data_IF_754705178492
#
_entry.id   IF_754705178492
#
_cell.length_a   1.000
_cell.length_b   1.000
_cell.length_c   1.000
_cell.angle_alpha   90.00
_cell.angle_beta   90.00
_cell.angle_gamma   90.00
#
_symmetry.space_group_name_H-M   'P 1'
#
loop_
_entity.id
_entity.type
_entity.pdbx_description
1 polymer ?
#
# COMPACT_ATOMS: atom_id res chain seq x y z
N UNK A 1 -17.34 -14.97 23.30
CA UNK A 1 -16.80 -13.35 22.77
C UNK A 1 -15.88 -13.66 21.95
N UNK A 2 -16.25 -13.25 20.40
CA UNK A 2 -15.34 -13.30 20.08
C UNK A 2 -15.09 -11.73 18.71
N UNK A 3 -14.66 -11.18 19.74
CA UNK A 3 -13.69 -9.58 19.55
C UNK A 3 -12.86 -9.53 19.10
N UNK A 4 -12.50 -10.41 18.14
CA UNK A 4 -11.20 -9.95 17.17
C UNK A 4 -11.77 -8.48 16.46
N UNK A 5 -11.18 -7.46 16.63
CA UNK A 5 -11.62 -6.44 15.70
C UNK A 5 -11.08 -6.47 14.16
N UNK A 6 -12.09 -6.40 13.05
CA UNK A 6 -11.99 -6.96 12.04
C UNK A 6 -11.05 -5.85 11.50
N UNK A 7 -9.58 -5.87 10.64
CA UNK A 7 -8.43 -4.80 10.03
C UNK A 7 -9.72 -3.64 9.96
N UNK A 8 -9.34 -2.53 9.72
CA UNK A 8 -9.82 -1.13 9.21
C UNK A 8 -9.32 -0.81 7.97
N UNK A 9 -10.06 -1.11 6.62
CA UNK A 9 -9.54 -0.57 5.54
C UNK A 9 -9.49 0.85 4.68
N UNK A 10 -8.66 1.24 3.90
CA UNK A 10 -8.71 2.33 3.29
C UNK A 10 -7.97 2.58 2.18
N UNK A 11 -9.04 2.83 0.76
CA UNK A 11 -8.00 3.25 -0.25
C UNK A 11 -7.13 4.32 -0.06
N UNK A 12 -5.83 4.17 -1.02
CA UNK A 12 -5.39 4.94 -1.29
C UNK A 12 -5.19 5.73 -2.40
N UNK A 13 -5.34 5.06 -3.55
CA UNK A 13 -5.57 5.23 -4.71
C UNK A 13 -5.37 4.30 -5.81
N UNK A 14 -6.69 4.11 -6.85
CA UNK A 14 -7.28 2.92 -7.48
C UNK A 14 -6.89 3.47 -9.09
N UNK A 15 -7.01 2.54 -9.89
CA UNK A 15 -7.13 2.70 -11.32
C UNK A 15 -7.82 1.68 -12.07
N UNK A 16 -7.98 1.39 -13.40
CA UNK A 16 -8.95 0.25 -13.40
C UNK A 16 -7.99 -0.75 -13.27
N UNK A 17 -7.06 -1.15 -13.17
CA UNK A 17 -6.32 -2.31 -12.84
C UNK A 17 -5.48 -2.33 -12.28
N UNK A 18 -5.54 -1.00 -10.77
CA UNK A 18 -4.48 -1.49 -10.11
C UNK A 18 -5.02 -0.45 -8.78
N UNK A 19 -4.53 -1.14 -7.75
CA UNK A 19 -4.78 -0.69 -6.65
C UNK A 19 -4.33 -0.42 -5.60
N UNK A 20 -3.91 1.14 -4.75
CA UNK A 20 -3.17 0.89 -3.57
C UNK A 20 -4.74 1.04 -2.11
N UNK A 21 -4.13 0.20 -1.10
CA UNK A 21 -4.81 0.21 0.07
C UNK A 21 -4.00 0.16 1.42
N UNK A 22 -4.20 0.74 2.84
CA UNK A 22 -4.18 -0.01 3.89
C UNK A 22 -5.01 -0.33 4.74
N UNK A 23 -3.98 -1.01 5.62
CA UNK A 23 -5.39 -1.82 6.93
C UNK A 23 -4.55 -1.26 8.13
N UNK A 24 -5.26 -0.88 9.04
CA UNK A 24 -5.12 -0.78 10.32
C UNK A 24 -5.40 -2.10 11.34
N UNK A 25 -4.27 -3.01 11.81
CA UNK A 25 -4.60 -4.28 11.80
C UNK A 25 -4.67 -4.09 13.74
N UNK A 26 -5.17 -5.17 14.66
CA UNK A 26 -6.12 -5.18 15.67
C UNK A 26 -5.09 -4.95 16.74
N UNK A 27 -3.74 -5.00 16.21
CA UNK A 27 -2.83 -4.43 17.18
C UNK A 27 -1.93 -2.92 17.06
N UNK A 28 -2.87 -2.08 15.97
CA UNK A 28 -2.55 -1.12 15.88
C UNK A 28 -1.48 -0.83 14.88
N UNK A 29 -0.94 -1.93 13.91
CA UNK A 29 0.28 -1.30 13.08
C UNK A 29 -0.76 -1.06 11.70
N UNK A 30 0.10 -0.53 11.03
CA UNK A 30 -0.52 -0.17 9.39
C UNK A 30 0.21 -1.51 8.25
N UNK A 31 -0.40 -1.61 7.75
CA UNK A 31 -0.31 -2.49 6.29
C UNK A 31 -0.24 -1.77 5.30
N UNK A 32 0.55 -1.97 4.14
CA UNK A 32 -0.04 -1.45 2.77
C UNK A 32 -0.18 -2.80 1.56
N UNK A 33 -0.65 -2.13 0.61
CA UNK A 33 -1.53 -3.25 -0.29
C UNK A 33 -1.13 -2.68 -1.93
N UNK A 34 -0.29 -3.24 -2.60
CA UNK A 34 -0.46 -2.96 -3.73
C UNK A 34 -0.81 -4.27 -4.59
N UNK A 35 -2.18 -3.89 -5.07
CA UNK A 35 -2.98 -4.91 -6.10
C UNK A 35 -2.60 -4.81 -7.65
N UNK A 36 -1.79 -5.43 -8.44
CA UNK A 36 -1.32 -5.49 -9.77
C UNK A 36 -2.10 -6.42 -10.35
N UNK A 37 -2.84 -6.50 -10.80
CA UNK A 37 -3.75 -7.20 -11.37
C UNK A 37 -4.04 -8.55 -10.28
N UNK A 38 -3.43 -9.52 -11.06
CA UNK A 38 -3.70 -10.95 -10.42
C UNK A 38 -2.12 -11.30 -9.29
N UNK A 39 -1.34 -10.03 -9.25
CA UNK A 39 -0.43 -9.95 -7.63
C UNK A 39 -0.54 -9.14 -6.64
N UNK A 40 -0.70 -9.15 -5.02
CA UNK A 40 -0.22 -8.51 -4.59
C UNK A 40 0.37 -8.50 -3.78
N UNK A 41 1.73 -7.27 -3.73
CA UNK A 41 2.47 -6.88 -2.62
C UNK A 41 2.08 -6.45 -1.48
N UNK A 42 2.26 -7.11 -0.23
CA UNK A 42 2.60 -6.92 1.21
C UNK A 42 3.19 -6.03 1.47
N UNK A 43 3.28 -5.18 2.14
CA UNK A 43 4.24 -4.10 3.22
C UNK A 43 4.06 -3.69 4.43
N UNK A 44 5.28 -3.98 4.84
CA UNK A 44 4.81 -2.97 6.08
C UNK A 44 5.31 -1.65 6.11
N UNK A 45 4.78 -1.00 7.28
CA UNK A 45 5.01 0.96 6.99
C UNK A 45 6.56 1.13 6.08
N UNK A 46 7.78 0.73 6.97
CA UNK A 46 8.63 0.75 6.69
C UNK A 46 9.44 0.20 5.12
N UNK A 47 8.80 -1.11 4.73
CA UNK A 47 8.94 -0.97 3.31
C UNK A 47 8.05 -0.61 2.07
N UNK A 48 7.18 0.29 2.73
CA UNK A 48 6.13 1.24 2.27
C UNK A 48 6.91 2.40 1.63
N UNK A 49 7.48 2.82 3.08
CA UNK A 49 7.85 4.47 2.54
C UNK A 49 9.40 4.10 1.72
N UNK A 50 10.03 2.81 1.99
CA UNK A 50 10.82 3.00 0.72
C UNK A 50 10.54 2.56 -0.55
N UNK A 51 9.68 1.80 -0.53
CA UNK A 51 8.95 1.89 -2.29
C UNK A 51 8.41 3.31 -2.64
N UNK A 52 7.84 3.96 -1.63
CA UNK A 52 7.69 5.38 -2.40
C UNK A 52 8.91 6.24 -2.40
N UNK A 53 9.74 6.29 -2.09
CA UNK A 53 10.53 6.67 -2.12
C UNK A 53 10.88 6.14 -3.67
N UNK A 54 11.34 5.15 -3.96
CA UNK A 54 12.05 4.66 -5.62
C UNK A 54 10.93 5.15 -6.22
N UNK A 55 9.44 5.10 -6.18
CA UNK A 55 8.89 5.47 -6.89
C UNK A 55 8.79 6.97 -7.25
N UNK A 56 9.11 7.99 -6.32
CA UNK A 56 9.41 9.05 -6.51
C UNK A 56 10.37 9.33 -7.57
N UNK A 57 12.00 8.65 -7.20
CA UNK A 57 13.07 8.66 -8.01
C UNK A 57 12.66 8.39 -9.50
N UNK A 58 12.11 6.95 -9.49
CA UNK A 58 11.34 6.41 -10.94
C UNK A 58 10.61 7.42 -11.28
N UNK A 59 9.86 8.42 -11.12
CA UNK A 59 9.14 9.91 -11.76
C UNK A 59 9.91 11.14 -11.78
N UNK A 60 10.61 11.23 -11.21
CA UNK A 60 12.03 12.44 -11.33
C UNK A 60 12.70 11.89 -12.42
N UNK A 61 12.64 10.95 -13.02
CA UNK A 61 13.75 10.42 -13.79
C UNK A 61 13.01 10.50 -15.12
N UNK A 62 11.61 10.19 -15.27
CA UNK A 62 10.45 10.65 -16.80
C UNK A 62 10.68 12.14 -16.81
N UNK A 63 10.32 12.73 -15.82
CA UNK A 63 9.99 14.51 -16.18
C UNK A 63 11.68 14.76 -16.56
N UNK A 64 12.58 14.12 -16.41
CA UNK A 64 13.86 15.19 -16.81
C UNK A 64 14.20 14.59 -18.18
N UNK A 65 13.64 13.57 -19.32
CA UNK A 65 13.93 12.96 -20.18
C UNK A 65 13.19 13.96 -21.28
#
# INVERSE_FOLDING_TARGET
MNGRSEPKTETIAETENYMAWRAEEPDGEMTYHLELGNFTVHFFQEEWDEFLQLMRAVIESEEKG
#
